data_IF_159796494230
#
_entry.id   IF_159796494230
#
_cell.length_a   1.000
_cell.length_b   1.000
_cell.length_c   1.000
_cell.angle_alpha   90.00
_cell.angle_beta   90.00
_cell.angle_gamma   90.00
#
_symmetry.space_group_name_H-M   'P 1'
#
loop_
_entity.id
_entity.type
_entity.pdbx_description
1 polymer ?
#
# COMPACT_ATOMS: atom_id res chain seq x y z
N UNK A 1 -13.47 21.65 59.45
CA UNK A 1 -14.06 20.43 59.88
C UNK A 1 -15.16 20.46 59.65
N UNK A 2 -15.91 20.05 58.10
CA UNK A 2 -17.18 20.26 57.80
C UNK A 2 -17.77 18.86 58.53
N UNK A 3 -18.98 19.26 59.88
CA UNK A 3 -19.59 18.58 60.65
C UNK A 3 -20.51 18.42 60.37
N UNK A 4 -21.48 17.10 59.84
CA UNK A 4 -22.86 16.72 60.83
C UNK A 4 -24.03 16.62 59.50
N UNK A 5 -24.48 18.37 58.87
CA UNK A 5 -25.53 17.98 58.00
C UNK A 5 -25.41 18.62 56.56
N UNK A 6 -25.90 18.53 56.03
CA UNK A 6 -26.24 18.78 54.53
C UNK A 6 -24.47 18.40 53.91
N UNK A 7 -24.21 17.24 53.79
CA UNK A 7 -23.09 16.76 52.83
C UNK A 7 -23.61 16.98 51.55
N UNK A 8 -24.29 15.98 51.22
CA UNK A 8 -25.24 15.96 50.47
C UNK A 8 -25.48 17.30 49.49
N UNK A 9 -25.93 18.59 50.10
CA UNK A 9 -26.40 19.86 49.68
C UNK A 9 -25.15 20.54 49.24
N UNK A 10 -23.84 19.99 49.88
CA UNK A 10 -22.31 20.79 49.53
C UNK A 10 -22.28 19.53 48.03
N UNK A 11 -22.22 18.33 48.19
CA UNK A 11 -22.08 17.68 46.72
C UNK A 11 -23.36 18.45 45.56
N UNK A 12 -24.36 18.57 46.21
CA UNK A 12 -25.35 19.63 45.11
C UNK A 12 -24.83 20.86 44.49
N UNK A 13 -24.16 21.64 45.62
CA UNK A 13 -23.98 22.90 45.05
C UNK A 13 -22.54 23.26 44.43
N UNK A 14 -21.76 21.96 44.78
CA UNK A 14 -20.31 21.87 43.51
C UNK A 14 -20.99 21.09 42.13
N UNK A 15 -21.63 20.21 42.46
CA UNK A 15 -21.88 19.76 41.00
C UNK A 15 -22.17 20.31 39.82
N UNK A 16 -22.60 21.61 39.58
CA UNK A 16 -22.66 22.22 38.75
C UNK A 16 -21.21 22.64 37.98
N UNK A 17 -20.35 23.24 38.91
CA UNK A 17 -18.90 23.06 38.37
C UNK A 17 -18.07 21.81 38.02
N UNK A 18 -18.46 20.81 38.36
CA UNK A 18 -17.45 19.60 38.66
C UNK A 18 -17.30 19.38 36.98
N UNK A 19 -18.19 19.82 35.87
CA UNK A 19 -17.94 19.82 34.42
C UNK A 19 -16.67 20.53 34.03
N UNK A 20 -17.06 21.92 34.34
CA UNK A 20 -15.80 22.66 34.19
C UNK A 20 -14.43 22.53 35.14
N UNK A 21 -14.64 21.94 36.12
CA UNK A 21 -13.26 21.85 36.79
C UNK A 21 -12.86 20.38 36.09
N UNK A 22 -13.34 19.50 35.58
CA UNK A 22 -13.10 18.07 34.71
C UNK A 22 -12.49 18.56 33.64
N UNK A 23 -13.04 19.30 33.02
CA UNK A 23 -13.02 19.49 31.37
C UNK A 23 -13.16 18.58 30.11
N UNK A 24 -14.09 17.58 30.85
CA UNK A 24 -15.37 16.86 30.00
C UNK A 24 -16.30 16.78 30.04
N UNK A 25 -17.45 16.58 29.22
CA UNK A 25 -18.21 16.50 28.46
C UNK A 25 -19.16 15.40 29.95
N UNK A 26 -19.84 15.31 31.17
CA UNK A 26 -19.73 14.74 31.76
C UNK A 26 -21.30 15.17 32.72
N UNK A 27 -21.90 13.70 33.11
CA UNK A 27 -23.54 13.99 33.88
C UNK A 27 -23.31 13.47 35.46
N UNK A 28 -23.79 14.60 36.10
CA UNK A 28 -23.71 14.27 37.63
C UNK A 28 -24.95 13.97 38.46
N UNK A 29 -25.13 12.93 38.81
CA UNK A 29 -26.50 11.97 39.49
C UNK A 29 -25.98 12.50 41.38
N UNK A 30 -26.87 13.09 42.03
CA UNK A 30 -26.92 12.96 43.22
C UNK A 30 -27.95 12.49 43.44
N UNK A 31 -27.62 11.41 44.75
CA UNK A 31 -28.83 11.00 45.29
C UNK A 31 -28.90 10.68 46.93
N UNK A 32 -29.50 10.36 47.81
CA UNK A 32 -29.93 9.97 49.03
C UNK A 32 -30.45 8.51 48.84
N UNK A 33 -30.25 7.61 50.01
CA UNK A 33 -30.85 6.53 49.81
C UNK A 33 -31.88 5.95 49.69
N UNK A 34 -33.03 6.98 49.40
CA UNK A 34 -34.07 6.62 48.58
C UNK A 34 -34.40 7.41 47.03
N UNK A 35 -33.88 8.62 47.04
CA UNK A 35 -34.28 9.41 46.34
C UNK A 35 -33.43 9.86 45.17
N UNK A 36 -33.56 10.12 44.05
CA UNK A 36 -32.16 11.21 43.08
C UNK A 36 -32.91 12.77 43.67
N UNK A 37 -31.42 13.50 44.04
CA UNK A 37 -31.73 14.35 44.78
C UNK A 37 -31.20 15.43 43.41
N UNK A 38 -30.28 15.45 42.62
CA UNK A 38 -29.89 16.25 41.47
C UNK A 38 -29.42 15.73 40.36
N UNK A 39 -29.74 16.33 39.11
CA UNK A 39 -29.06 15.41 38.11
C UNK A 39 -28.67 16.93 36.78
N UNK A 40 -27.72 16.77 36.74
CA UNK A 40 -26.82 17.51 35.84
C UNK A 40 -26.17 17.04 34.95
N UNK A 41 -26.71 17.72 33.57
CA UNK A 41 -26.46 17.16 32.38
C UNK A 41 -24.79 17.77 31.52
N UNK A 42 -24.50 17.53 30.95
CA UNK A 42 -23.66 17.92 30.35
C UNK A 42 -23.72 18.70 29.34
N UNK A 43 -23.16 19.54 28.64
CA UNK A 43 -22.90 20.49 27.52
C UNK A 43 -23.68 19.95 26.31
N UNK A 44 -23.14 18.57 25.62
CA UNK A 44 -24.00 18.00 24.55
C UNK A 44 -23.67 16.32 25.29
N UNK A 45 -24.00 16.27 26.49
CA UNK A 45 -24.47 14.85 27.13
C UNK A 45 -25.84 15.10 27.54
N UNK A 46 -26.31 15.31 27.57
CA UNK A 46 -27.77 15.33 27.94
C UNK A 46 -28.72 14.41 27.65
N UNK A 47 -29.37 13.29 28.63
CA UNK A 47 -29.70 12.49 28.56
C UNK A 47 -31.37 12.01 28.82
N UNK A 48 -31.80 13.35 29.51
CA UNK A 48 -33.15 13.49 30.75
C UNK A 48 -32.72 12.31 31.98
N UNK A 49 -33.44 12.95 33.14
CA UNK A 49 -33.57 12.21 34.02
C UNK A 49 -35.10 11.76 34.14
N UNK A 50 -35.62 11.15 34.79
CA UNK A 50 -37.06 10.97 35.29
C UNK A 50 -37.43 11.37 36.73
N UNK A 51 -35.98 11.36 37.30
CA UNK A 51 -36.19 11.93 38.73
C UNK A 51 -36.42 10.62 39.68
N UNK A 52 -36.23 9.47 39.38
CA UNK A 52 -36.23 8.25 40.20
C UNK A 52 -35.42 7.18 40.11
N UNK A 53 -35.22 7.31 41.51
CA UNK A 53 -33.86 6.23 41.79
C UNK A 53 -34.45 4.84 41.60
N UNK A 54 -34.59 3.82 40.34
CA UNK A 54 -34.86 2.57 40.33
C UNK A 54 -34.30 1.69 41.60
N UNK A 55 -34.97 -0.04 41.79
CA UNK A 55 -34.54 -0.66 42.63
C UNK A 55 -33.19 -1.29 42.24
N UNK A 56 -33.05 -1.75 41.06
CA UNK A 56 -32.19 -2.22 39.83
C UNK A 56 -30.67 -1.02 39.48
N UNK A 57 -30.87 0.24 39.92
CA UNK A 57 -30.34 1.21 39.24
C UNK A 57 -28.43 0.99 40.46
N UNK A 58 -27.64 1.04 39.39
CA UNK A 58 -26.13 1.03 39.72
C UNK A 58 -25.88 2.07 40.96
N UNK A 59 -26.40 3.19 40.95
CA UNK A 59 -25.91 4.33 42.25
C UNK A 59 -26.82 3.08 43.39
N UNK A 60 -27.69 2.84 43.47
CA UNK A 60 -28.01 1.76 45.02
C UNK A 60 -27.56 0.99 44.88
N UNK A 61 -26.81 0.05 43.99
CA UNK A 61 -25.94 -1.43 43.87
C UNK A 61 -24.90 -0.86 44.93
N UNK A 62 -24.03 0.33 43.92
CA UNK A 62 -22.88 1.01 44.68
C UNK A 62 -22.94 1.64 46.22
N UNK A 63 -24.10 2.29 46.88
CA UNK A 63 -24.55 2.10 48.12
C UNK A 63 -24.18 0.43 48.99
N UNK A 64 -25.29 -0.61 48.53
CA UNK A 64 -25.95 -1.69 49.27
C UNK A 64 -24.36 -2.41 49.16
N UNK A 65 -23.53 -2.17 48.42
CA UNK A 65 -21.89 -2.87 48.34
C UNK A 65 -21.10 -2.17 49.02
N UNK A 66 -21.64 -0.70 49.07
CA UNK A 66 -20.18 0.20 50.18
C UNK A 66 -18.95 0.63 49.22
N UNK A 67 -18.81 0.45 48.19
CA UNK A 67 -17.78 0.33 47.42
C UNK A 67 -18.02 1.15 46.09
N UNK A 68 -17.33 1.84 45.55
CA UNK A 68 -17.54 2.74 44.28
C UNK A 68 -17.58 1.45 42.93
N UNK A 69 -18.63 1.67 42.26
CA UNK A 69 -18.91 0.83 41.35
C UNK A 69 -18.81 1.39 39.80
N UNK A 70 -17.90 0.67 38.69
CA UNK A 70 -18.27 1.08 37.03
C UNK A 70 -19.06 0.42 36.72
N UNK A 71 -19.91 1.23 35.84
CA UNK A 71 -20.84 0.20 34.76
C UNK A 71 -21.01 1.02 33.36
N UNK A 72 -21.30 0.20 32.17
CA UNK A 72 -21.43 0.67 31.13
C UNK A 72 -22.69 0.31 30.86
N UNK A 73 -23.50 1.64 30.74
CA UNK A 73 -25.13 1.82 30.36
C UNK A 73 -24.99 2.42 29.01
N UNK A 74 -26.16 2.03 28.28
CA UNK A 74 -26.67 2.49 27.21
C UNK A 74 -27.66 3.48 27.94
N UNK A 75 -27.87 4.66 27.73
CA UNK A 75 -28.68 5.39 28.26
C UNK A 75 -29.63 6.38 27.40
N UNK A 76 -30.76 6.78 27.75
CA UNK A 76 -31.66 7.57 26.63
C UNK A 76 -32.02 6.60 25.40
N UNK A 77 -33.05 7.34 24.72
CA UNK A 77 -33.76 7.01 23.39
C UNK A 77 -32.65 7.20 22.03
N UNK A 78 -31.38 7.59 22.09
CA UNK A 78 -30.62 7.68 20.96
C UNK A 78 -29.31 6.71 21.10
N UNK A 79 -29.29 6.04 22.44
CA UNK A 79 -28.41 5.11 22.08
C UNK A 79 -26.96 4.95 22.92
N UNK A 80 -26.52 6.21 23.49
CA UNK A 80 -25.11 6.48 23.95
C UNK A 80 -25.17 5.68 25.04
N UNK A 81 -23.91 5.10 24.80
CA UNK A 81 -22.96 4.07 25.96
C UNK A 81 -22.21 5.08 26.69
N UNK A 82 -22.33 5.39 28.10
CA UNK A 82 -21.77 5.73 28.91
C UNK A 82 -21.04 5.28 29.90
N UNK A 83 -20.25 5.40 30.47
CA UNK A 83 -18.94 5.14 31.32
C UNK A 83 -19.32 5.63 33.01
N UNK A 84 -20.57 4.98 33.93
CA UNK A 84 -20.72 5.42 35.05
C UNK A 84 -19.71 5.06 36.35
N UNK A 85 -19.44 6.28 37.01
CA UNK A 85 -19.08 5.75 38.59
C UNK A 85 -19.93 5.92 39.34
N UNK A 86 -20.18 5.38 40.28
CA UNK A 86 -21.20 5.55 40.63
C UNK A 86 -20.53 5.02 42.50
N UNK A 87 -20.44 6.18 42.62
CA UNK A 87 -19.40 6.42 44.89
C UNK A 87 -20.03 6.79 45.33
N UNK A 88 -20.32 5.93 46.51
CA UNK A 88 -21.14 6.27 47.55
C UNK A 88 -20.81 7.01 48.49
N UNK A 89 -21.34 8.49 49.09
CA UNK A 89 -21.27 8.99 49.74
C UNK A 89 -21.33 8.45 51.62
N UNK A 90 -20.64 8.78 52.32
CA UNK A 90 -20.34 8.43 53.68
C UNK A 90 -20.40 9.42 55.03
N UNK A 91 -21.32 9.61 55.33
CA UNK A 91 -21.52 10.23 56.88
C UNK A 91 -19.59 10.50 57.85
N UNK A 92 -20.05 11.41 58.58
CA UNK A 92 -19.00 11.80 59.68
C UNK A 92 -18.72 10.50 60.47
N UNK A 93 -19.55 9.00 60.27
CA UNK A 93 -19.81 8.18 61.09
C UNK A 93 -19.60 7.02 60.35
N UNK A 94 -19.00 7.15 59.37
CA UNK A 94 -18.90 6.34 57.74
C UNK A 94 -20.57 5.28 57.35
N UNK A 95 -21.60 5.86 57.71
CA UNK A 95 -22.71 5.23 57.15
C UNK A 95 -22.70 6.23 55.83
N UNK A 96 -23.44 5.19 54.82
CA UNK A 96 -23.93 5.41 53.20
C UNK A 96 -24.88 6.48 53.64
N UNK A 97 -24.75 7.77 53.10
CA UNK A 97 -26.14 8.70 53.14
C UNK A 97 -26.42 8.32 51.67
N UNK A 98 -25.79 8.50 50.68
CA UNK A 98 -26.11 8.80 49.16
C UNK A 98 -25.52 8.24 48.39
N UNK A 99 -25.37 8.57 47.35
CA UNK A 99 -24.15 8.74 46.43
C UNK A 99 -24.62 9.35 44.92
N UNK A 100 -22.86 9.67 44.80
CA UNK A 100 -22.87 10.51 43.34
C UNK A 100 -21.89 9.49 42.16
N UNK A 101 -23.06 9.63 41.16
CA UNK A 101 -22.90 9.36 40.10
C UNK A 101 -22.05 10.05 38.98
N UNK A 102 -21.23 10.27 38.39
CA UNK A 102 -20.27 10.51 37.23
C UNK A 102 -20.69 9.67 35.87
N UNK A 103 -21.36 10.06 35.02
CA UNK A 103 -21.49 9.58 33.59
C UNK A 103 -20.61 10.27 32.71
N UNK A 104 -19.75 9.69 32.04
CA UNK A 104 -19.01 10.21 30.81
C UNK A 104 -19.16 9.21 29.51
N UNK A 105 -19.07 9.90 28.81
CA UNK A 105 -19.55 9.56 27.20
C UNK A 105 -18.40 8.46 27.07
N UNK A 106 -18.24 7.00 26.14
CA UNK A 106 -17.44 6.12 25.42
C UNK A 106 -17.41 6.61 23.86
N UNK A 107 -18.20 7.59 23.45
CA UNK A 107 -18.02 7.54 22.41
C UNK A 107 -16.75 8.32 21.77
N UNK A 108 -15.82 9.25 21.89
CA UNK A 108 -14.58 9.56 21.72
C UNK A 108 -13.66 8.43 22.22
N UNK A 109 -13.70 7.28 23.17
CA UNK A 109 -12.83 6.52 23.26
C UNK A 109 -13.34 5.39 22.02
N UNK A 110 -14.51 5.47 21.59
CA UNK A 110 -14.81 4.18 20.93
C UNK A 110 -14.33 4.29 19.32
N UNK A 111 -14.45 5.43 19.36
CA UNK A 111 -14.11 6.56 18.38
C UNK A 111 -12.21 6.35 17.56
N UNK A 112 -11.53 6.34 18.81
CA UNK A 112 -10.30 6.55 18.76
C UNK A 112 -9.85 4.97 18.65
N UNK A 113 -10.39 4.32 19.16
CA UNK A 113 -10.16 2.52 19.46
C UNK A 113 -10.78 2.31 17.89
N UNK A 114 -11.60 2.77 17.08
CA UNK A 114 -11.94 2.04 15.67
C UNK A 114 -10.73 2.91 14.75
N UNK A 115 -10.43 4.18 14.94
CA UNK A 115 -9.95 4.91 14.13
C UNK A 115 -7.79 3.76 14.37
N UNK A 116 -7.87 3.73 15.46
CA UNK A 116 -6.75 2.41 15.13
C UNK A 116 -6.74 1.22 14.63
N UNK A 117 -7.75 0.61 14.22
CA UNK A 117 -8.57 -0.59 14.36
C UNK A 117 -8.38 -0.27 12.85
N UNK A 118 -8.82 0.70 11.79
CA UNK A 118 -8.34 1.36 10.66
C UNK A 118 -7.52 1.93 10.09
N UNK A 119 -6.68 1.81 11.21
CA UNK A 119 -5.22 2.15 10.55
C UNK A 119 -4.13 0.42 10.50
N UNK A 120 -4.55 0.24 11.75
CA UNK A 120 -4.23 -1.64 11.07
C UNK A 120 -4.52 -1.99 10.30
N UNK A 121 -5.66 -2.62 9.29
CA UNK A 121 -6.15 -3.31 8.42
C UNK A 121 -5.39 -2.24 7.13
N UNK A 122 -5.57 -1.09 7.15
CA UNK A 122 -4.45 -0.31 6.59
C UNK A 122 -3.54 -0.93 6.46
N UNK A 123 -2.43 -0.90 7.03
CA UNK A 123 -1.14 -1.16 7.28
C UNK A 123 -1.32 -2.50 6.77
N UNK A 124 -2.34 -3.79 7.27
CA UNK A 124 -1.96 -5.27 6.85
C UNK A 124 -1.97 -5.26 5.30
N UNK A 125 -3.11 -3.95 4.41
CA UNK A 125 -3.47 -4.22 3.05
C UNK A 125 -2.03 -3.56 2.79
N UNK A 126 -1.15 -2.31 2.95
CA UNK A 126 -0.09 -1.84 2.60
C UNK A 126 0.82 -2.95 2.52
N UNK A 127 1.20 -3.60 3.76
CA UNK A 127 1.98 -4.33 3.73
C UNK A 127 1.95 -5.87 2.41
N UNK A 128 0.70 -5.95 2.47
CA UNK A 128 0.06 -7.06 0.75
C UNK A 128 1.16 -6.64 -0.13
N UNK A 129 0.53 -5.06 -0.60
CA UNK A 129 0.83 -4.89 -1.76
C UNK A 129 2.49 -4.28 -1.64
N UNK A 130 2.93 -3.93 -0.54
CA UNK A 130 4.39 -4.16 -0.60
C UNK A 130 5.06 -5.51 -0.99
N UNK A 131 4.47 -6.33 -0.88
CA UNK A 131 5.07 -7.55 -0.67
C UNK A 131 5.11 -8.46 -2.40
N UNK A 132 4.00 -7.77 -3.11
CA UNK A 132 3.25 -7.72 -4.35
C UNK A 132 4.11 -7.32 -5.61
N UNK A 133 4.66 -5.67 -5.13
CA UNK A 133 5.69 -5.46 -5.86
C UNK A 133 6.79 -5.52 -5.54
N UNK A 134 7.19 -5.84 -4.66
CA UNK A 134 8.56 -7.10 -4.13
C UNK A 134 9.05 -8.00 -5.09
N UNK A 135 7.88 -9.05 -5.67
CA UNK A 135 7.79 -10.12 -6.33
C UNK A 135 7.70 -9.83 -7.88
N UNK A 136 6.80 -8.49 -8.01
CA UNK A 136 6.88 -7.80 -9.57
C UNK A 136 8.32 -7.47 -10.15
N UNK A 137 8.67 -7.09 -8.61
CA UNK A 137 10.30 -6.21 -9.22
C UNK A 137 11.13 -7.57 -9.76
N UNK A 138 11.29 -8.99 -9.15
CA UNK A 138 12.02 -9.66 -9.16
C UNK A 138 11.26 -10.20 -10.53
N UNK A 139 10.39 -10.80 -10.86
CA UNK A 139 9.97 -10.64 -12.32
C UNK A 139 10.15 -10.32 -13.55
N UNK A 140 10.06 -8.98 -12.92
CA UNK A 140 10.75 -8.13 -13.87
C UNK A 140 12.61 -8.36 -14.56
N UNK A 141 13.37 -8.14 -13.38
CA UNK A 141 14.74 -8.20 -13.28
C UNK A 141 15.21 -10.20 -13.96
N UNK A 142 14.16 -10.92 -13.77
CA UNK A 142 14.00 -12.14 -14.91
C UNK A 142 13.72 -12.29 -16.23
N UNK A 143 12.83 -11.58 -16.02
CA UNK A 143 12.53 -11.38 -17.67
C UNK A 143 13.21 -10.46 -18.64
N UNK A 144 14.07 -9.46 -17.93
CA UNK A 144 15.09 -8.41 -18.51
C UNK A 144 16.36 -9.54 -18.51
N UNK A 145 16.51 -10.00 -17.92
CA UNK A 145 18.03 -11.24 -17.48
C UNK A 145 17.97 -12.00 -19.01
N UNK A 146 16.31 -12.79 -19.05
CA UNK A 146 16.18 -13.26 -20.68
C UNK A 146 16.01 -12.81 -21.73
N UNK A 147 15.47 -11.71 -21.63
CA UNK A 147 15.76 -10.64 -23.02
C UNK A 147 17.63 -10.74 -23.07
N UNK A 148 18.04 -10.51 -22.55
CA UNK A 148 19.35 -10.10 -22.69
C UNK A 148 20.06 -11.31 -22.89
N UNK A 149 19.76 -12.39 -22.81
CA UNK A 149 20.23 -13.87 -22.80
C UNK A 149 19.44 -13.81 -24.54
N UNK A 150 18.25 -13.78 -24.94
CA UNK A 150 17.88 -13.67 -26.19
C UNK A 150 18.48 -13.05 -27.29
N UNK A 151 18.64 -11.47 -26.99
CA UNK A 151 19.36 -10.58 -27.99
C UNK A 151 20.84 -11.05 -28.20
N UNK A 152 21.45 -11.82 -26.96
CA UNK A 152 23.40 -12.49 -27.31
C UNK A 152 22.78 -13.73 -28.55
N UNK A 153 21.56 -14.56 -28.34
CA UNK A 153 21.68 -15.36 -29.09
C UNK A 153 20.96 -14.96 -30.88
N UNK A 154 20.46 -13.80 -30.95
CA UNK A 154 20.00 -12.83 -32.02
C UNK A 154 21.88 -12.35 -32.84
N UNK A 155 22.52 -11.80 -31.97
CA UNK A 155 23.72 -11.37 -32.31
C UNK A 155 25.04 -12.04 -32.59
N UNK A 156 24.74 -13.73 -32.03
CA UNK A 156 25.66 -14.64 -32.44
C UNK A 156 25.00 -14.91 -34.02
N UNK A 157 23.67 -15.38 -33.90
CA UNK A 157 23.21 -16.02 -34.94
C UNK A 157 23.46 -14.94 -36.52
N UNK A 158 23.19 -13.24 -36.05
CA UNK A 158 24.00 -12.43 -37.16
C UNK A 158 24.93 -12.13 -37.45
N UNK A 159 25.63 -12.92 -36.52
CA UNK A 159 27.33 -13.17 -37.18
C UNK A 159 27.74 -14.18 -37.69
N UNK A 160 27.20 -15.26 -37.67
CA UNK A 160 27.06 -16.50 -38.60
C UNK A 160 26.53 -16.09 -39.82
N UNK A 161 25.34 -15.03 -40.07
CA UNK A 161 24.60 -14.79 -41.57
C UNK A 161 26.05 -14.15 -41.81
N UNK A 162 26.44 -13.14 -41.28
CA UNK A 162 27.73 -12.15 -41.56
C UNK A 162 28.68 -13.15 -42.01
N UNK A 163 29.05 -14.07 -41.91
CA UNK A 163 30.17 -15.09 -41.89
C UNK A 163 30.01 -15.95 -43.23
N UNK A 164 28.39 -16.07 -43.73
CA UNK A 164 27.69 -17.22 -44.83
C UNK A 164 27.82 -15.95 -46.50
N UNK A 165 27.26 -15.21 -46.05
CA UNK A 165 27.24 -13.78 -46.32
C UNK A 165 28.56 -13.57 -47.27
N UNK A 166 29.33 -13.17 -46.72
CA UNK A 166 30.74 -12.67 -47.16
C UNK A 166 31.55 -13.49 -47.90
N UNK A 167 31.11 -15.62 -47.82
CA UNK A 167 31.21 -16.17 -48.39
C UNK A 167 30.66 -16.58 -49.63
N UNK A 168 29.28 -15.98 -49.87
CA UNK A 168 28.68 -16.17 -51.11
C UNK A 168 28.86 -14.74 -51.72
N UNK A 169 29.26 -14.12 -51.05
CA UNK A 169 30.14 -12.83 -52.33
C UNK A 169 31.12 -13.28 -52.57
N UNK A 170 32.36 -13.95 -51.89
CA UNK A 170 33.37 -14.52 -52.81
C UNK A 170 32.99 -15.77 -53.72
N UNK A 171 32.18 -16.24 -53.94
CA UNK A 171 31.74 -17.25 -54.75
C UNK A 171 30.85 -16.46 -55.63
N UNK A 172 29.94 -15.39 -55.90
CA UNK A 172 29.45 -14.50 -56.68
C UNK A 172 30.99 -13.37 -57.20
N UNK A 173 31.71 -13.12 -57.08
CA UNK A 173 32.97 -12.48 -57.38
C UNK A 173 33.54 -13.34 -58.53
N UNK A 174 33.95 -15.10 -57.64
CA UNK A 174 34.20 -15.89 -58.44
C UNK A 174 33.51 -16.39 -59.83
N UNK A 175 32.68 -16.51 -59.78
CA UNK A 175 31.39 -17.33 -60.75
C UNK A 175 31.58 -15.33 -62.02
N UNK A 176 31.47 -14.60 -61.15
CA UNK A 176 31.18 -13.55 -61.98
C UNK A 176 32.78 -13.39 -63.48
N UNK A 177 33.97 -13.71 -62.76
CA UNK A 177 34.96 -13.69 -63.09
C UNK A 177 35.56 -14.74 -64.24
N UNK A 178 34.82 -16.23 -63.76
CA UNK A 178 34.27 -17.47 -64.61
C UNK A 178 33.92 -16.59 -65.95
N UNK A 179 32.59 -16.09 -65.77
CA UNK A 179 31.75 -15.48 -66.72
C UNK A 179 32.83 -15.03 -67.54
N UNK A 180 33.25 -14.13 -67.43
CA UNK A 180 34.14 -12.89 -68.30
C UNK A 180 35.12 -13.95 -68.53
N UNK A 181 35.23 -14.48 -68.48
CA UNK A 181 36.39 -15.51 -68.85
C UNK A 181 35.96 -16.21 -70.15
N UNK A 182 34.46 -16.85 -69.94
CA UNK A 182 34.11 -17.37 -70.95
C UNK A 182 33.90 -16.68 -71.98
N UNK A 183 32.92 -15.76 -71.61
CA UNK A 183 32.83 -14.51 -73.10
C UNK A 183 33.72 -14.25 -73.70
N UNK A 184 35.25 -14.14 -72.99
CA UNK A 184 36.60 -13.67 -73.93
C UNK A 184 36.89 -14.72 -74.64
N UNK A 185 36.34 -16.48 -74.45
CA UNK A 185 36.65 -17.47 -75.01
C UNK A 185 35.73 -17.64 -76.26
N UNK A 186 34.65 -17.42 -75.99
CA UNK A 186 33.34 -17.49 -76.44
C UNK A 186 33.74 -16.72 -77.83
N UNK A 187 33.65 -14.97 -77.28
CA UNK A 187 34.43 -14.15 -78.47
C UNK A 187 35.57 -14.97 -79.28
N UNK A 188 36.32 -15.19 -78.53
CA UNK A 188 37.85 -15.68 -79.44
C UNK A 188 37.57 -17.10 -80.58
N UNK A 189 36.96 -17.68 -80.03
CA UNK A 189 35.88 -18.95 -81.16
C UNK A 189 34.96 -18.34 -82.39
N UNK A 190 34.45 -17.11 -82.42
CA UNK A 190 33.71 -16.28 -83.34
C UNK A 190 32.65 -17.10 -83.74
N UNK A 191 32.29 -16.85 -84.80
CA UNK A 191 30.79 -17.84 -84.74
C UNK A 191 30.42 -18.96 -84.22
N UNK A 192 31.29 -20.00 -84.08
CA UNK A 192 31.53 -21.28 -83.08
C UNK A 192 31.16 -20.77 -81.89
N UNK A 193 31.12 -19.49 -81.14
CA UNK A 193 30.97 -19.58 -80.03
C UNK A 193 29.86 -18.63 -79.44
N UNK A 194 28.88 -18.26 -80.35
CA UNK A 194 27.77 -17.12 -79.98
C UNK A 194 26.97 -18.04 -79.31
N UNK A 195 26.38 -18.75 -78.91
CA UNK A 195 25.91 -19.78 -78.11
C UNK A 195 26.44 -19.62 -76.47
N UNK A 196 27.87 -20.28 -76.51
CA UNK A 196 28.50 -19.93 -75.25
C UNK A 196 28.78 -18.38 -75.09
N UNK A 197 28.16 -17.44 -75.56
CA UNK A 197 28.72 -15.97 -75.34
C UNK A 197 27.09 -15.53 -74.71
N UNK A 198 26.26 -15.99 -74.94
CA UNK A 198 24.97 -15.93 -74.29
C UNK A 198 24.83 -16.53 -72.95
N UNK A 199 25.21 -17.40 -72.92
CA UNK A 199 25.43 -18.16 -71.52
C UNK A 199 26.33 -17.64 -70.75
N UNK A 200 27.51 -17.26 -71.21
CA UNK A 200 28.66 -16.88 -70.29
C UNK A 200 28.25 -14.85 -70.12
N UNK A 201 27.10 -14.35 -71.19
CA UNK A 201 26.49 -12.81 -70.08
C UNK A 201 25.58 -13.22 -69.12
N UNK A 202 24.89 -14.14 -69.30
CA UNK A 202 23.52 -14.39 -68.16
C UNK A 202 24.44 -15.03 -66.79
N UNK A 203 25.01 -16.01 -66.73
CA UNK A 203 26.57 -16.51 -65.67
C UNK A 203 26.73 -14.94 -65.25
N UNK A 204 27.24 -14.01 -65.72
CA UNK A 204 27.69 -12.79 -65.03
C UNK A 204 26.59 -11.98 -64.81
N UNK A 205 25.50 -11.64 -65.51
CA UNK A 205 24.33 -11.00 -64.77
C UNK A 205 24.30 -11.77 -63.57
N UNK A 206 23.64 -12.76 -63.60
CA UNK A 206 23.17 -13.52 -62.48
C UNK A 206 24.31 -13.79 -60.89
N UNK A 207 25.18 -13.61 -61.40
CA UNK A 207 26.80 -13.30 -60.23
C UNK A 207 26.25 -11.70 -59.57
N UNK A 208 26.23 -11.13 -60.77
CA UNK A 208 26.32 -9.60 -60.30
C UNK A 208 25.12 -9.21 -59.42
N UNK A 209 23.76 -9.55 -60.01
CA UNK A 209 22.70 -9.46 -58.87
C UNK A 209 22.75 -10.09 -57.92
N UNK A 210 23.63 -11.38 -57.59
CA UNK A 210 23.72 -12.00 -56.43
C UNK A 210 24.58 -11.39 -55.36
N UNK A 211 25.82 -10.45 -56.06
CA UNK A 211 26.52 -9.76 -55.30
C UNK A 211 25.24 -8.70 -54.62
N UNK A 212 24.77 -8.11 -55.40
CA UNK A 212 23.91 -7.08 -54.92
C UNK A 212 22.75 -7.32 -54.03
N UNK A 213 22.00 -8.38 -53.88
CA UNK A 213 21.42 -9.18 -53.13
C UNK A 213 21.90 -9.31 -51.97
N UNK A 214 23.55 -9.81 -52.01
CA UNK A 214 24.37 -10.14 -50.79
C UNK A 214 24.84 -8.49 -50.02
N UNK A 215 24.75 -7.57 -50.33
CA UNK A 215 24.70 -6.05 -50.27
C UNK A 215 23.49 -5.70 -49.62
N UNK A 216 22.29 -6.04 -49.86
CA UNK A 216 21.13 -5.95 -49.36
C UNK A 216 20.84 -6.52 -47.99
N UNK A 217 21.23 -7.60 -48.09
CA UNK A 217 21.30 -8.51 -46.80
C UNK A 217 22.08 -7.98 -45.52
N UNK A 218 23.01 -7.61 -46.13
CA UNK A 218 24.38 -6.89 -45.02
C UNK A 218 23.84 -5.44 -44.50
N UNK A 219 22.64 -4.95 -45.51
CA UNK A 219 21.82 -3.50 -44.79
C UNK A 219 21.37 -4.00 -43.27
N UNK A 220 20.53 -4.88 -43.87
CA UNK A 220 19.38 -5.92 -42.88
C UNK A 220 19.99 -6.27 -41.73
N UNK A 221 21.30 -6.93 -41.61
CA UNK A 221 21.80 -7.37 -40.94
C UNK A 221 22.27 -6.27 -39.59
N UNK A 222 22.85 -5.19 -40.70
CA UNK A 222 23.14 -3.86 -39.53
C UNK A 222 22.05 -3.34 -39.20
N UNK A 223 20.77 -3.48 -39.39
CA UNK A 223 19.60 -2.39 -38.93
C UNK A 223 19.16 -3.31 -37.69
N UNK A 224 19.33 -4.60 -37.66
CA UNK A 224 18.84 -5.85 -36.67
C UNK A 224 19.83 -5.43 -35.62
N UNK A 225 21.10 -5.74 -35.76
CA UNK A 225 22.57 -4.75 -34.74
C UNK A 225 22.14 -3.95 -34.26
N UNK A 226 21.48 -2.91 -34.69
CA UNK A 226 21.20 -1.44 -34.14
C UNK A 226 19.64 -1.34 -33.11
N UNK A 227 18.65 -2.32 -33.85
CA UNK A 227 17.37 -2.66 -33.32
C UNK A 227 17.60 -3.30 -32.21
N UNK A 228 18.83 -4.49 -31.89
CA UNK A 228 19.10 -5.44 -30.71
C UNK A 228 19.88 -4.07 -29.43
N UNK A 229 20.76 -3.23 -29.92
CA UNK A 229 21.62 -1.66 -29.44
C UNK A 229 20.62 -1.15 -28.52
N UNK A 230 19.72 -0.48 -29.37
CA UNK A 230 18.45 0.19 -28.65
C UNK A 230 17.34 -0.49 -27.69
N UNK A 231 17.26 -1.89 -27.90
CA UNK A 231 16.79 -2.76 -26.81
C UNK A 231 17.38 -3.44 -26.04
N UNK A 232 18.74 -3.51 -25.80
CA UNK A 232 19.75 -3.38 -24.57
C UNK A 232 19.40 -2.45 -23.84
N UNK A 233 19.47 -1.01 -24.20
CA UNK A 233 19.32 0.32 -23.75
C UNK A 233 18.03 0.50 -23.02
N UNK A 234 17.05 0.25 -23.39
CA UNK A 234 15.75 -0.07 -22.77
C UNK A 234 15.76 -0.93 -22.04
N UNK A 235 16.20 -2.38 -22.05
CA UNK A 235 16.41 -3.08 -20.75
C UNK A 235 17.26 -2.00 -19.89
N UNK A 236 18.42 -1.82 -20.01
CA UNK A 236 18.78 -0.99 -18.92
C UNK A 236 18.38 -0.31 -17.81
N UNK A 237 17.32 0.71 -19.02
CA UNK A 237 16.30 1.97 -18.17
C UNK A 237 15.39 1.05 -17.45
N UNK A 238 14.45 0.12 -17.84
CA UNK A 238 14.33 -0.81 -17.16
C UNK A 238 14.61 -1.55 -15.92
N UNK A 239 15.78 -1.90 -16.15
CA UNK A 239 16.16 -2.27 -14.86
C UNK A 239 17.03 -1.52 -13.59
N UNK A 240 17.57 -0.01 -14.20
CA UNK A 240 17.57 1.05 -13.32
C UNK A 240 16.13 1.50 -12.62
N UNK A 241 15.42 1.39 -13.21
CA UNK A 241 13.99 2.16 -12.70
C UNK A 241 13.42 1.15 -11.71
N UNK A 242 13.44 -0.33 -12.04
CA UNK A 242 13.10 -1.24 -10.88
C UNK A 242 13.86 -1.32 -9.87
N UNK A 243 15.09 -1.00 -10.03
CA UNK A 243 15.93 -1.16 -8.64
C UNK A 243 15.77 0.43 -7.34
N UNK A 244 15.47 1.21 -8.60
CA UNK A 244 14.74 2.56 -7.36
C UNK A 244 13.65 1.78 -7.03
N UNK A 245 12.81 1.41 -7.53
CA UNK A 245 11.43 1.15 -7.43
C UNK A 245 11.78 0.26 -6.17
N UNK A 246 12.32 -1.03 -5.47
CA UNK A 246 12.97 -1.34 -4.97
C UNK A 246 13.37 -1.06 -3.54
N UNK A 247 14.14 0.32 -3.69
CA UNK A 247 14.25 0.86 -3.12
C UNK A 247 13.46 1.99 -2.16
N UNK A 248 12.38 2.37 -3.27
CA UNK A 248 11.23 3.48 -2.81
C UNK A 248 10.49 2.62 -1.77
N UNK A 249 10.41 1.13 -1.92
CA UNK A 249 9.65 -0.28 -1.51
C UNK A 249 10.15 -0.13 -0.05
N UNK A 250 11.26 -0.46 0.43
CA UNK A 250 11.85 -0.09 1.68
C UNK A 250 11.63 1.04 2.64
N UNK A 251 11.29 2.52 1.86
CA UNK A 251 11.44 3.77 2.31
C UNK A 251 9.62 3.19 2.94
N UNK A 252 8.89 2.58 1.92
CA UNK A 252 7.37 2.54 2.59
C UNK A 252 6.78 1.60 3.60
N UNK A 253 8.27 0.82 3.68
CA UNK A 253 7.94 -0.02 4.78
C UNK A 253 8.56 0.40 5.92
N UNK A 254 9.59 1.10 6.40
CA UNK A 254 9.68 2.36 7.56
C UNK A 254 8.85 3.00 8.05
N UNK A 255 8.34 3.42 6.45
CA UNK A 255 6.69 4.35 6.99
C UNK A 255 5.68 3.22 7.92
N UNK A 256 5.22 2.16 7.11
CA UNK A 256 4.30 1.20 7.57
C UNK A 256 5.03 0.85 9.18
N UNK A 257 6.27 0.83 9.55
CA UNK A 257 6.53 0.68 10.85
C UNK A 257 6.02 1.32 11.59
N UNK A 258 6.01 2.95 11.11
CA UNK A 258 5.87 4.21 11.99
C UNK A 258 4.45 4.55 12.82
N UNK A 259 3.47 4.00 11.44
CA UNK A 259 2.22 3.71 11.24
C UNK A 259 1.52 2.56 12.31
N UNK A 260 2.24 1.65 12.19
CA UNK A 260 1.63 0.74 14.02
C UNK A 260 1.94 1.07 15.03
N UNK A 261 3.45 1.91 15.16
CA UNK A 261 3.56 2.93 16.22
C UNK A 261 2.27 3.85 16.77
N UNK A 262 2.01 4.17 15.64
CA UNK A 262 0.93 5.48 15.79
C UNK A 262 -0.62 4.84 16.10
N UNK A 263 -0.65 3.60 15.03
CA UNK A 263 -1.90 2.65 15.90
C UNK A 263 -1.95 2.26 17.67
N UNK A 264 -0.50 2.02 17.26
CA UNK A 264 -0.29 1.20 19.16
C UNK A 264 -0.86 2.83 20.40
N UNK A 265 -0.33 3.35 20.16
CA UNK A 265 0.00 4.97 20.58
C UNK A 265 -1.74 5.32 21.02
N UNK A 266 -2.78 5.54 19.57
CA UNK A 266 -3.91 5.59 19.36
C UNK A 266 -4.78 4.76 20.12
N UNK A 267 -3.95 3.54 20.47
CA UNK A 267 -5.27 2.32 21.25
C UNK A 267 -4.88 2.76 22.53
N UNK A 268 -3.69 3.24 23.42
CA UNK A 268 -3.55 3.32 24.40
C UNK A 268 -4.14 5.09 24.55
N UNK A 269 -4.20 5.54 23.81
CA UNK A 269 -5.26 6.94 24.26
C UNK A 269 -6.32 6.56 24.71
N UNK A 270 -6.96 5.86 23.68
CA UNK A 270 -8.55 5.14 23.69
C UNK A 270 -9.10 5.13 25.42
N UNK A 271 -8.12 3.82 25.47
CA UNK A 271 -7.89 3.31 27.00
C UNK A 271 -7.89 4.69 28.59
N UNK A 272 -7.44 5.48 28.18
CA UNK A 272 -7.00 6.65 29.02
C UNK A 272 -8.03 7.59 28.91
N UNK A 273 -9.15 7.70 27.94
CA UNK A 273 -10.14 8.60 27.96
C UNK A 273 -10.96 8.67 28.68
#
# INVERSE_FOLDING_TARGET
MIIGDGLLEHFLAVAPYLKDIYGKDLIVWISDTENLLGYFPGHKLDIGSDGVLGEDDSMREAMRQRKALRCEEMVGTLGIVIKDINTPIYDSNHNVVGCISIGISLDMEKKVAKVADNINEAVDDINEFVKGLTTLAENIMNSEKELRENILGVNELTEQISKVLAYTKKIAMQTNLLGINAEIEAARAGEYGVGFGVVADEIRKLSIESMQIAKNIDSLLIEIKNANAVTLKSSDTAIAATEEQVAETENVRMKIAELKSISKELENIAKEL
#
